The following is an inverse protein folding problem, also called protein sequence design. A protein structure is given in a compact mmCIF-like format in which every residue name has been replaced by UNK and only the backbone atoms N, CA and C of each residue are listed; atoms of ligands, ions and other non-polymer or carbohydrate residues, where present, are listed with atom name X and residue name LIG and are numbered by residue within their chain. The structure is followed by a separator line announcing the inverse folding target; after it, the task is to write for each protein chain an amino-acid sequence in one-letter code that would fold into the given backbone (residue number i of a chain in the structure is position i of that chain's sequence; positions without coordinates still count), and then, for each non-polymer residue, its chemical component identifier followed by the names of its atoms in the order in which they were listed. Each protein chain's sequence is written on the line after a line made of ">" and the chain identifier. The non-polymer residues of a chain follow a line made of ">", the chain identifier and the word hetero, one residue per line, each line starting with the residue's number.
data_IF_379322782285
#
_entry.id   IF_379322782285
#
_cell.length_a   1.000
_cell.length_b   1.000
_cell.length_c   1.000
_cell.angle_alpha   90.00
_cell.angle_beta   90.00
_cell.angle_gamma   90.00
#
_symmetry.space_group_name_H-M   'P 1'
#
loop_
_entity.id
_entity.type
_entity.pdbx_description
1 polymer ?
#
# COMPACT_ATOMS: atom_id res chain seq x y z
N UNK A 1 -1.90 1.95 18.06
CA UNK A 1 -3.67 0.77 17.49
C UNK A 1 -3.24 1.00 16.39
N UNK A 2 -2.92 -0.01 15.82
CA UNK A 2 -2.58 -0.23 14.32
C UNK A 2 -4.41 -0.01 13.59
N UNK A 3 -4.62 0.62 12.63
CA UNK A 3 -6.08 0.58 12.15
C UNK A 3 -5.76 -0.82 11.34
N UNK A 4 -7.01 -1.34 11.17
CA UNK A 4 -7.12 -2.40 10.25
C UNK A 4 -6.57 -2.15 8.50
N UNK A 5 -6.53 -0.54 8.34
CA UNK A 5 -6.36 -0.67 6.84
C UNK A 5 -5.23 -0.49 7.16
N UNK A 6 -3.97 0.07 8.03
CA UNK A 6 -2.72 0.11 8.20
C UNK A 6 -2.18 -1.15 8.14
N UNK A 7 -2.83 -2.35 8.95
CA UNK A 7 -2.22 -3.55 8.44
C UNK A 7 -2.72 -3.91 7.37
N UNK A 8 -3.82 -3.85 6.13
CA UNK A 8 -3.77 -4.56 5.14
C UNK A 8 -2.81 -3.92 4.24
N UNK A 9 -2.66 -2.38 4.23
CA UNK A 9 -0.98 -1.85 3.05
C UNK A 9 -0.22 -2.65 3.79
N UNK A 10 0.37 -2.98 5.13
CA UNK A 10 1.35 -3.56 5.08
C UNK A 10 1.79 -4.94 4.43
N UNK A 11 0.56 -5.65 4.86
CA UNK A 11 0.66 -6.95 4.45
C UNK A 11 0.48 -6.89 2.52
N UNK A 12 0.14 -6.00 1.93
CA UNK A 12 0.25 -5.63 0.35
C UNK A 12 1.22 -5.51 0.14
N UNK A 13 2.13 -4.27 0.96
CA UNK A 13 3.78 -4.11 0.12
C UNK A 13 4.70 -5.36 0.65
N UNK A 14 4.12 -6.01 1.64
CA UNK A 14 5.40 -7.42 1.54
C UNK A 14 4.91 -8.19 0.47
N UNK A 15 3.70 -8.32 0.24
CA UNK A 15 3.45 -9.41 -0.73
C UNK A 15 3.68 -8.53 -2.37
N UNK A 16 4.07 -7.26 -2.54
CA UNK A 16 4.20 -7.30 -3.62
C UNK A 16 5.52 -6.72 -3.70
N UNK A 17 6.26 -6.45 -2.28
CA UNK A 17 8.19 -6.67 -2.72
C UNK A 17 8.11 -8.01 -3.43
N UNK A 18 7.40 -9.13 -2.34
CA UNK A 18 7.56 -10.92 -3.11
C UNK A 18 7.77 -10.96 -4.08
N UNK A 19 6.58 -10.29 -4.74
CA UNK A 19 6.21 -10.90 -6.44
C UNK A 19 6.94 -9.94 -7.37
N UNK A 20 7.29 -8.72 -6.84
CA UNK A 20 7.99 -7.52 -7.96
C UNK A 20 9.41 -7.36 -7.45
N UNK A 21 9.91 -7.76 -6.54
CA UNK A 21 11.70 -7.73 -6.25
C UNK A 21 11.29 -6.17 -5.82
N UNK A 22 10.75 -5.50 -5.86
CA UNK A 22 10.75 -3.89 -5.46
C UNK A 22 9.72 -3.69 -4.76
N UNK A 23 9.77 -2.63 -3.82
CA UNK A 23 9.04 -1.61 -2.76
C UNK A 23 7.97 -1.17 -3.89
N UNK A 24 6.34 -1.37 -3.54
CA UNK A 24 5.52 -0.31 -4.65
C UNK A 24 5.60 0.91 -4.40
N UNK A 25 5.34 1.48 -5.41
CA UNK A 25 5.44 2.97 -5.58
C UNK A 25 3.75 3.37 -5.05
N UNK A 26 3.96 4.79 -4.25
CA UNK A 26 2.70 5.47 -4.18
C UNK A 26 1.81 4.93 -4.86
N UNK A 27 1.59 5.32 -6.04
CA UNK A 27 0.49 5.19 -7.30
C UNK A 27 0.07 4.05 -7.46
N UNK A 28 1.09 2.86 -7.04
CA UNK A 28 0.98 1.50 -7.22
C UNK A 28 0.08 1.29 -5.78
N UNK A 29 0.40 1.78 -4.92
CA UNK A 29 -0.68 1.85 -3.84
C UNK A 29 -2.05 2.31 -3.82
N UNK A 30 -2.10 3.67 -4.26
CA UNK A 30 -3.30 4.25 -5.10
C UNK A 30 -3.68 3.72 -5.69
N UNK A 31 -3.45 2.68 -6.89
CA UNK A 31 -4.47 2.11 -8.02
C UNK A 31 -4.62 0.82 -7.04
N UNK A 32 -4.22 0.42 -6.12
CA UNK A 32 -4.73 -1.06 -5.53
C UNK A 32 -6.15 -1.09 -5.08
N UNK A 33 -5.46 0.10 -4.11
CA UNK A 33 -6.50 1.12 -2.71
C UNK A 33 -7.52 1.74 -2.65
N UNK A 34 -7.63 1.87 -4.41
CA UNK A 34 -8.84 3.39 -5.00
C UNK A 34 -8.46 4.42 -4.00
N UNK A 35 -7.51 4.74 -3.50
CA UNK A 35 -7.02 5.71 -2.44
C UNK A 35 -7.26 7.13 -2.99
N UNK A 36 -8.38 8.27 -2.78
CA UNK A 36 -8.51 9.38 -3.37
C UNK A 36 -7.05 10.34 -3.56
N UNK A 37 -6.03 10.07 -2.44
CA UNK A 37 -5.33 10.86 -2.56
C UNK A 37 -3.73 10.04 -1.52
N UNK A 38 -2.31 10.41 -2.91
CA UNK A 38 -1.22 10.10 -1.83
C UNK A 38 -0.85 11.35 -0.68
N UNK A 39 -1.31 12.09 -0.65
CA UNK A 39 -1.42 13.39 0.54
C UNK A 39 -2.82 14.00 0.76
N UNK A 40 -3.79 13.38 1.95
CA UNK A 40 -4.43 14.16 2.48
C UNK A 40 -4.24 13.89 4.00
N UNK A 41 -3.57 14.48 4.64
CA UNK A 41 -3.45 14.66 5.80
C UNK A 41 -4.53 15.65 6.38
#
# INVERSE_FOLDING_TARGET
>A
MLTKKQTQVLDFIKVYMAKHSYAPSLDEIKKKFKLASVSTA
#
